data_IF_017196017599
#
_entry.id   IF_017196017599
#
_cell.length_a   1.000
_cell.length_b   1.000
_cell.length_c   1.000
_cell.angle_alpha   90.00
_cell.angle_beta   90.00
_cell.angle_gamma   90.00
#
_symmetry.space_group_name_H-M   'P 1'
#
loop_
_entity.id
_entity.type
_entity.pdbx_description
1 polymer ?
#
# COMPACT_ATOMS: atom_id res chain seq x y z
N UNK A 1 -15.65 -13.15 -10.32
CA UNK A 1 -15.15 -11.79 -9.88
C UNK A 1 -14.36 -11.27 -8.57
N UNK A 2 -14.98 -11.67 -7.70
CA UNK A 2 -14.90 -11.66 -6.24
C UNK A 2 -13.64 -11.94 -5.52
N UNK A 3 -13.36 -13.53 -5.92
CA UNK A 3 -12.54 -14.49 -5.36
C UNK A 3 -10.69 -13.73 -5.76
N UNK A 4 -10.52 -12.95 -6.94
CA UNK A 4 -9.59 -12.39 -7.92
C UNK A 4 -9.29 -11.55 -6.99
N UNK A 5 -9.87 -10.09 -7.08
CA UNK A 5 -10.06 -9.01 -6.05
C UNK A 5 -9.51 -9.09 -4.62
N UNK A 6 -10.24 -10.30 -3.89
CA UNK A 6 -9.92 -10.72 -2.64
C UNK A 6 -8.15 -11.24 -2.70
N UNK A 7 -7.68 -12.21 -3.44
CA UNK A 7 -6.44 -12.49 -4.06
C UNK A 7 -5.70 -11.63 -4.25
N UNK A 8 -5.92 -10.45 -4.81
CA UNK A 8 -4.67 -9.37 -5.14
C UNK A 8 -4.59 -8.55 -4.07
N UNK A 9 -5.92 -8.42 -3.51
CA UNK A 9 -5.94 -7.54 -2.26
C UNK A 9 -5.01 -7.80 -0.52
N UNK A 10 -5.42 -9.36 -0.93
CA UNK A 10 -4.19 -10.30 -0.08
C UNK A 10 -2.74 -9.91 -0.41
N UNK A 11 -2.48 -10.08 -1.24
CA UNK A 11 -1.16 -10.33 -2.05
C UNK A 11 -0.28 -8.62 -2.28
N UNK A 12 -1.45 -7.59 -2.69
CA UNK A 12 -1.01 -6.00 -2.29
C UNK A 12 -0.74 -6.14 -0.72
N UNK A 13 -1.80 -6.39 0.05
CA UNK A 13 -1.61 -5.97 1.48
C UNK A 13 -0.32 -6.69 2.03
N UNK A 14 -0.08 -7.80 1.85
CA UNK A 14 1.27 -8.70 2.22
C UNK A 14 2.66 -8.16 1.64
N UNK A 15 2.73 -7.48 0.49
CA UNK A 15 3.59 -6.69 0.01
C UNK A 15 3.91 -5.49 0.91
N UNK A 16 3.16 -4.74 0.91
CA UNK A 16 2.67 -3.64 1.45
C UNK A 16 3.43 -3.87 2.63
N UNK A 17 2.98 -4.51 3.53
CA UNK A 17 3.26 -5.03 4.80
C UNK A 17 4.51 -5.47 5.36
N UNK A 18 5.01 -5.75 3.88
CA UNK A 18 6.53 -6.19 4.18
C UNK A 18 7.67 -4.86 3.73
N UNK A 19 7.20 -3.80 2.79
CA UNK A 19 7.45 -3.25 2.48
C UNK A 19 8.08 -2.03 3.99
N UNK A 20 6.86 -1.78 4.70
CA UNK A 20 6.78 -1.15 6.30
C UNK A 20 7.70 -1.91 6.79
N UNK A 21 7.76 -3.07 7.28
CA UNK A 21 8.61 -3.86 7.95
C UNK A 21 10.14 -3.73 7.64
N UNK A 22 10.50 -3.86 6.38
CA UNK A 22 11.80 -3.60 5.61
C UNK A 22 12.15 -1.67 6.18
N UNK A 23 11.26 -0.97 5.60
CA UNK A 23 11.24 0.02 6.19
C UNK A 23 11.54 0.10 7.72
N UNK A 24 11.10 -0.16 8.19
CA UNK A 24 10.73 0.19 9.83
C UNK A 24 12.35 -0.78 10.39
N UNK A 25 12.52 -1.88 9.97
CA UNK A 25 14.05 -2.41 10.22
C UNK A 25 15.11 -1.71 9.71
N UNK A 26 15.07 -1.16 8.67
CA UNK A 26 16.12 -0.53 7.85
C UNK A 26 15.93 1.09 8.70
N UNK A 27 14.93 1.98 8.63
CA UNK A 27 15.16 3.32 9.07
C UNK A 27 15.67 3.22 10.90
N UNK A 28 15.22 2.23 11.78
CA UNK A 28 15.07 2.34 12.99
C UNK A 28 16.87 1.42 13.74
N UNK A 29 17.63 0.58 12.27
CA UNK A 29 18.95 0.30 12.66
C UNK A 29 18.43 -0.96 12.93
N UNK A 30 17.53 -1.80 13.06
CA UNK A 30 17.53 -2.52 14.00
C UNK A 30 17.92 -4.52 13.40
N UNK A 31 18.29 -5.03 14.65
CA UNK A 31 19.25 -6.00 14.11
C UNK A 31 20.98 -5.73 13.67
N UNK A 32 21.42 -4.54 14.40
CA UNK A 32 22.39 -3.82 14.40
C UNK A 32 23.07 -3.38 12.85
N UNK A 33 22.23 -3.22 11.64
CA UNK A 33 22.10 -3.32 10.37
C UNK A 33 22.52 -1.41 10.24
N UNK A 34 23.32 -0.67 9.74
CA UNK A 34 23.45 0.26 9.09
C UNK A 34 22.44 0.89 8.71
N UNK A 35 22.04 2.33 9.24
CA UNK A 35 20.24 3.33 8.71
C UNK A 35 20.64 2.58 6.89
N UNK A 36 19.36 2.48 6.25
CA UNK A 36 19.17 3.04 4.85
C UNK A 36 18.04 3.49 4.83
N UNK A 37 18.24 4.70 4.10
CA UNK A 37 16.78 5.73 3.64
C UNK A 37 16.37 5.15 2.25
N UNK A 38 17.34 4.10 1.40
CA UNK A 38 17.25 3.75 0.38
C UNK A 38 15.30 2.20 0.17
N UNK A 39 14.98 1.75 1.60
CA UNK A 39 14.10 0.99 2.16
C UNK A 39 12.68 1.78 1.41
N UNK A 40 12.67 2.87 1.52
CA UNK A 40 11.50 3.80 1.09
C UNK A 40 11.11 3.07 -0.65
N UNK A 41 12.19 2.57 -1.16
CA UNK A 41 12.32 2.72 -2.68
C UNK A 41 11.15 1.77 -3.06
N UNK A 42 10.81 0.65 -1.66
CA UNK A 42 10.15 -0.16 -2.21
C UNK A 42 8.78 0.23 -1.80
N UNK A 43 8.02 1.20 -1.10
CA UNK A 43 6.64 1.70 -1.41
C UNK A 43 6.49 2.51 -2.29
N UNK A 44 7.40 2.67 -3.38
CA UNK A 44 7.29 4.22 -4.38
C UNK A 44 6.20 3.33 -5.36
N UNK A 45 6.76 1.90 -5.81
CA UNK A 45 6.38 1.50 -7.07
C UNK A 45 4.84 0.92 -6.52
N UNK A 46 4.41 0.31 -4.93
CA UNK A 46 3.25 -0.03 -4.96
C UNK A 46 1.95 1.27 -4.37
N UNK A 47 3.05 2.43 -4.38
CA UNK A 47 2.04 3.64 -3.86
C UNK A 47 1.83 4.65 -5.21
N UNK A 48 2.36 4.45 -6.66
CA UNK A 48 1.74 4.73 -7.60
C UNK A 48 -0.15 4.94 -8.07
N UNK A 49 -0.30 5.44 -8.91
CA UNK A 49 -0.10 6.86 -8.66
C UNK A 49 0.52 7.91 -8.15
N UNK A 50 -0.21 8.14 -6.72
CA UNK A 50 -0.23 8.80 -5.92
C UNK A 50 1.20 9.24 -5.39
N UNK A 51 1.76 8.76 -5.12
CA UNK A 51 3.58 9.10 -4.85
C UNK A 51 3.79 10.26 -6.10
N UNK A 52 3.35 10.10 -7.32
CA UNK A 52 3.60 11.41 -8.38
C UNK A 52 3.36 12.69 -7.97
N UNK A 53 2.03 12.27 -7.06
CA UNK A 53 1.62 14.02 -6.72
C UNK A 53 2.79 14.54 -5.20
N UNK A 54 4.14 13.89 -5.02
CA UNK A 54 4.40 14.27 -4.00
C UNK A 54 5.17 16.08 -3.82
N UNK A 55 5.43 16.32 -5.26
CA UNK A 55 5.46 17.54 -5.51
C UNK A 55 4.47 18.57 -5.35
N UNK A 56 3.43 18.11 -5.03
CA UNK A 56 2.27 18.78 -4.82
C UNK A 56 2.21 19.40 -3.68
N UNK A 57 2.88 18.30 -2.28
CA UNK A 57 3.09 18.98 -1.18
C UNK A 57 4.24 19.64 -0.80
N UNK A 58 4.59 19.96 0.66
CA UNK A 58 5.69 20.44 1.60
C UNK A 58 6.77 19.02 1.64
N UNK A 59 8.14 18.89 1.54
CA UNK A 59 9.02 18.16 1.76
C UNK A 59 8.63 17.08 3.22
N UNK A 60 8.43 17.96 4.22
CA UNK A 60 8.06 17.80 5.61
C UNK A 60 6.95 16.37 5.87
N UNK A 61 6.58 16.75 4.68
CA UNK A 61 5.08 15.50 4.27
C UNK A 61 5.28 14.25 3.15
N UNK A 62 6.16 14.21 2.45
CA UNK A 62 7.05 13.35 1.45
C UNK A 62 7.31 11.71 2.05
N UNK A 63 7.59 11.22 3.25
CA UNK A 63 7.81 10.54 3.65
C UNK A 63 6.21 9.67 4.33
N UNK A 64 5.12 10.49 4.70
CA UNK A 64 4.04 10.34 5.05
C UNK A 64 2.94 10.13 3.91
N UNK A 65 3.12 11.13 2.29
CA UNK A 65 2.68 10.62 1.14
C UNK A 65 2.91 9.30 1.12
N UNK A 66 4.05 9.13 0.76
CA UNK A 66 5.15 7.80 0.13
C UNK A 66 4.54 6.70 0.85
N UNK A 67 4.11 6.62 2.38
CA UNK A 67 3.81 5.70 3.26
C UNK A 67 2.11 5.30 2.93
N UNK A 68 1.37 6.70 2.82
CA UNK A 68 0.18 6.02 2.75
C UNK A 68 -0.34 6.10 1.27
N UNK A 69 0.61 6.45 0.11
CA UNK A 69 -0.33 6.33 -1.37
C UNK A 69 -0.23 4.53 -1.08
N UNK A 70 0.45 3.44 -0.93
CA UNK A 70 0.29 2.24 -1.45
C UNK A 70 -1.16 1.94 -0.47
N UNK A 71 -1.72 2.48 1.43
CA UNK A 71 -3.17 2.50 2.06
C UNK A 71 -3.98 2.74 0.96
N UNK A 72 -3.69 3.90 -0.02
CA UNK A 72 -5.12 4.15 -0.95
C UNK A 72 -5.16 3.17 -1.64
N UNK A 73 -4.48 2.50 -2.49
CA UNK A 73 -4.50 1.72 -2.83
C UNK A 73 -5.30 0.78 -3.07
N UNK A 74 -4.52 0.13 -1.28
CA UNK A 74 -5.47 -1.39 -0.56
C UNK A 74 -6.84 -0.92 -0.37
N UNK A 75 -7.07 0.19 0.29
CA UNK A 75 -8.56 0.94 0.70
C UNK A 75 -9.54 0.82 -0.58
N UNK A 76 -8.99 1.53 -1.85
CA UNK A 76 -10.04 0.76 -3.32
C UNK A 76 -10.17 -0.79 -3.67
N UNK A 77 -8.89 -1.49 -3.43
CA UNK A 77 -8.72 -2.74 -3.71
C UNK A 77 -10.31 -3.30 -3.13
N UNK A 78 -10.34 -2.92 -1.67
CA UNK A 78 -11.05 -3.67 -0.57
C UNK A 78 -12.25 -3.21 -0.83
N UNK A 79 -12.68 -1.71 -1.36
CA UNK A 79 -14.01 -1.02 -1.40
C UNK A 79 -13.89 -1.73 -2.68
N UNK A 80 -13.86 -2.32 -3.60
CA UNK A 80 -14.27 -2.44 -4.66
C UNK A 80 -14.60 -4.33 -4.25
N UNK A 81 -13.55 -5.20 -3.71
CA UNK A 81 -13.75 -6.03 -3.09
C UNK A 81 -15.54 -5.91 -2.66
N UNK A 82 -15.55 -5.17 -0.93
CA UNK A 82 -16.80 -5.62 -0.56
C UNK A 82 -17.92 -4.91 -1.62
N UNK A 83 -18.15 -3.91 -2.50
CA UNK A 83 -19.45 -3.82 -3.56
C UNK A 83 -19.52 -4.23 -4.66
N UNK A 84 -18.40 -5.47 -4.90
CA UNK A 84 -19.19 -6.34 -5.98
C UNK A 84 -19.72 -7.91 -5.15
N UNK A 85 -18.85 -7.59 -3.39
CA UNK A 85 -19.73 -8.93 -3.27
C UNK A 85 -20.80 -8.66 -2.77
N UNK A 86 -21.25 -7.15 -2.41
CA UNK A 86 -22.73 -7.10 -2.52
C UNK A 86 -23.85 -7.18 -3.25
N UNK A 87 -23.02 -6.57 -4.34
CA UNK A 87 -23.76 -7.13 -5.63
C UNK A 87 -24.11 -8.35 -6.03
N UNK A 88 -23.63 -9.20 -5.52
CA UNK A 88 -23.76 -10.86 -5.21
C UNK A 88 -24.91 -11.48 -4.96
N UNK A 89 -25.32 -10.59 -3.73
CA UNK A 89 -26.02 -10.96 -3.10
C UNK A 89 -27.63 -10.44 -3.22
N UNK A 90 -27.60 -9.32 -4.18
CA UNK A 90 -28.67 -8.81 -4.44
C UNK A 90 -29.64 -9.16 -6.11
N UNK A 91 -28.62 -10.37 -6.30
CA UNK A 91 -28.77 -11.02 -7.64
C UNK A 91 -30.29 -11.52 -8.23
N UNK A 92 -31.75 -11.40 -7.99
CA UNK A 92 -32.68 -12.13 -7.76
C UNK A 92 -32.33 -13.42 -9.27
N UNK A 93 -32.48 -14.63 -8.42
CA UNK A 93 -32.40 -16.11 -8.97
C UNK A 93 -34.13 -16.01 -9.71
#
# INVERSE_FOLDING_TARGET
>A
MSRFLKFLAIAFATCYLLALCLLAVSTLGLFGTEPDPLAVIFLLPLGMPWVLLVDLVSEELWPWLTALAPALNLAILLGLWKYSASRQIDAPN
#
